data_IF_078604671944
#
_entry.id   IF_078604671944
#
_cell.length_a   1.000
_cell.length_b   1.000
_cell.length_c   1.000
_cell.angle_alpha   90.00
_cell.angle_beta   90.00
_cell.angle_gamma   90.00
#
_symmetry.space_group_name_H-M   'P 1'
#
loop_
_entity.id
_entity.type
_entity.pdbx_description
1 polymer ?
#
# COMPACT_ATOMS: atom_id res chain seq x y z
N UNK A 1 11.20 -34.60 -20.45
CA UNK A 1 11.58 -34.19 -19.68
C UNK A 1 11.40 -32.44 -19.20
N UNK A 2 11.26 -31.70 -20.42
CA UNK A 2 11.69 -30.42 -19.90
C UNK A 2 10.12 -29.57 -20.33
N UNK A 3 8.59 -30.17 -20.37
CA UNK A 3 7.88 -29.94 -20.28
C UNK A 3 7.20 -30.56 -18.96
N UNK A 4 7.88 -30.99 -18.49
CA UNK A 4 6.93 -31.97 -17.20
C UNK A 4 8.04 -30.74 -15.91
N UNK A 5 8.93 -30.48 -16.06
CA UNK A 5 9.77 -29.40 -15.61
C UNK A 5 9.28 -28.28 -15.27
N UNK A 6 8.89 -27.55 -16.52
CA UNK A 6 7.86 -26.69 -16.65
C UNK A 6 6.55 -26.35 -15.63
N UNK A 7 6.17 -27.21 -16.13
CA UNK A 7 4.82 -27.48 -16.04
C UNK A 7 4.64 -27.73 -14.36
N UNK A 8 5.87 -28.24 -13.67
CA UNK A 8 5.96 -28.37 -11.96
C UNK A 8 6.56 -27.25 -11.45
N UNK A 9 7.42 -26.28 -12.30
CA UNK A 9 7.82 -24.94 -11.84
C UNK A 9 6.34 -23.77 -11.73
N UNK A 10 5.69 -24.25 -12.69
CA UNK A 10 4.37 -23.15 -12.90
C UNK A 10 3.31 -23.52 -12.13
N UNK A 11 3.40 -25.04 -11.74
CA UNK A 11 2.53 -24.87 -10.51
C UNK A 11 2.66 -24.59 -9.46
N UNK A 12 4.36 -24.97 -9.09
CA UNK A 12 4.79 -24.56 -7.36
C UNK A 12 4.80 -22.71 -7.58
N UNK A 13 5.14 -22.19 -8.73
CA UNK A 13 4.51 -20.67 -8.70
C UNK A 13 3.93 -20.05 -8.88
N UNK A 14 2.46 -20.66 -8.79
CA UNK A 14 1.00 -20.63 -8.96
C UNK A 14 0.56 -20.75 -7.57
N UNK A 15 1.22 -21.79 -6.83
CA UNK A 15 0.70 -22.23 -5.16
C UNK A 15 1.18 -21.45 -4.69
N UNK A 16 2.49 -20.63 -4.77
CA UNK A 16 3.19 -19.59 -4.09
C UNK A 16 2.00 -18.58 -4.07
N UNK A 17 1.95 -17.97 -5.22
CA UNK A 17 0.93 -16.76 -5.07
C UNK A 17 -0.48 -16.97 -4.37
N UNK A 18 -0.97 -18.32 -4.67
CA UNK A 18 -2.10 -17.93 -3.81
C UNK A 18 -2.04 -17.96 -2.38
N UNK A 19 -0.84 -18.97 -1.74
CA UNK A 19 -0.92 -19.06 -0.63
C UNK A 19 -0.20 -17.60 0.09
N UNK A 20 0.36 -16.50 -0.82
CA UNK A 20 0.58 -15.28 0.29
C UNK A 20 -1.25 -14.11 -0.28
N UNK A 21 -1.24 -14.54 -1.11
CA UNK A 21 -2.81 -13.90 -1.18
C UNK A 21 -4.03 -14.77 -0.29
N UNK A 22 -3.91 -15.71 0.11
CA UNK A 22 -4.82 -15.57 0.96
C UNK A 22 -4.57 -15.81 2.54
N UNK A 23 -2.91 -15.60 2.73
CA UNK A 23 -2.51 -14.91 3.75
C UNK A 23 -3.01 -13.65 4.09
N UNK A 24 -2.61 -12.90 3.48
CA UNK A 24 -3.02 -11.49 3.17
C UNK A 24 -4.46 -11.31 3.01
N UNK A 25 -5.02 -11.83 2.75
CA UNK A 25 -6.65 -11.48 2.64
C UNK A 25 -7.51 -12.14 4.22
N UNK A 26 -7.17 -13.23 4.68
CA UNK A 26 -7.33 -13.73 6.35
C UNK A 26 -6.45 -12.38 7.56
N UNK A 27 -5.77 -12.17 7.00
CA UNK A 27 -5.29 -11.43 7.97
C UNK A 27 -5.92 -9.91 7.58
N UNK A 28 -6.25 -9.64 6.42
CA UNK A 28 -7.36 -8.44 6.52
C UNK A 28 -8.72 -8.47 6.85
N UNK A 29 -9.03 -9.78 6.72
CA UNK A 29 -10.35 -9.95 7.56
C UNK A 29 -10.60 -10.22 9.56
N UNK A 30 -9.42 -10.76 10.00
CA UNK A 30 -8.90 -10.61 11.21
C UNK A 30 -8.97 -9.20 11.31
N UNK A 31 -8.49 -8.12 10.96
CA UNK A 31 -8.74 -6.45 10.81
C UNK A 31 -9.92 -6.25 11.15
N UNK A 32 -10.64 -6.42 9.99
CA UNK A 32 -12.24 -5.79 10.03
C UNK A 32 -12.67 -6.54 10.97
N UNK A 33 -12.90 -7.74 11.56
CA UNK A 33 -13.59 -8.30 12.64
C UNK A 33 -13.29 -7.74 13.77
N UNK A 34 -11.93 -7.41 14.11
CA UNK A 34 -11.12 -6.42 15.48
C UNK A 34 -11.98 -4.96 15.53
N UNK A 35 -12.46 -4.29 14.39
CA UNK A 35 -12.79 -3.31 13.99
C UNK A 35 -13.90 -3.14 15.10
N UNK A 36 -14.90 -3.78 15.41
CA UNK A 36 -16.23 -3.37 16.43
C UNK A 36 -15.71 -3.15 17.91
N UNK A 37 -14.88 -4.18 18.63
CA UNK A 37 -14.10 -4.49 19.67
C UNK A 37 -13.52 -2.73 19.83
N UNK A 38 -12.65 -2.55 18.91
CA UNK A 38 -11.50 -1.24 19.03
C UNK A 38 -12.23 -0.10 18.89
N UNK A 39 -13.06 -0.12 18.44
CA UNK A 39 -14.45 1.03 18.07
C UNK A 39 -14.99 1.52 19.19
N UNK A 40 -15.13 0.18 20.51
CA UNK A 40 -15.54 0.50 21.64
C UNK A 40 -14.49 0.66 22.56
N UNK A 41 -13.26 0.45 22.59
CA UNK A 41 -12.05 0.10 23.71
C UNK A 41 -11.47 2.01 23.16
N UNK A 42 -11.49 2.25 22.09
CA UNK A 42 -10.53 3.34 21.52
C UNK A 42 -11.61 4.61 21.06
N UNK A 43 -11.33 5.88 21.71
CA UNK A 43 -11.89 7.36 21.39
C UNK A 43 -11.43 7.71 19.48
N UNK A 44 -12.43 8.15 18.76
CA UNK A 44 -12.01 8.77 17.74
C UNK A 44 -10.59 9.49 17.36
N UNK A 45 -10.15 10.57 18.53
CA UNK A 45 -8.95 10.93 18.71
C UNK A 45 -8.04 10.27 18.85
N UNK A 46 -7.99 9.83 19.87
CA UNK A 46 -7.16 8.71 19.63
C UNK A 46 -6.74 7.36 18.27
N UNK A 47 -7.88 7.37 17.72
CA UNK A 47 -7.79 6.45 16.48
C UNK A 47 -7.17 7.32 15.62
N UNK A 48 -7.48 9.03 15.62
CA UNK A 48 -7.02 9.68 14.67
C UNK A 48 -5.48 10.08 14.77
N UNK A 49 -5.45 10.29 16.04
CA UNK A 49 -3.31 10.77 16.18
C UNK A 49 -2.96 9.05 16.35
N UNK A 50 -2.97 7.76 16.30
CA UNK A 50 -2.24 6.80 16.11
C UNK A 50 -2.53 6.56 14.75
N UNK A 51 -3.50 7.05 13.90
CA UNK A 51 -3.18 6.93 12.24
C UNK A 51 -2.39 8.02 11.62
N UNK A 52 -2.20 8.87 12.60
CA UNK A 52 -1.42 10.34 12.10
C UNK A 52 0.06 9.27 11.92
N UNK A 53 0.14 9.31 13.12
CA UNK A 53 2.01 8.40 13.64
C UNK A 53 2.12 7.02 12.24
N UNK A 54 1.31 6.25 12.47
CA UNK A 54 1.00 5.02 11.52
C UNK A 54 1.69 5.83 10.16
N UNK A 55 0.28 7.17 9.70
CA UNK A 55 0.78 7.23 8.31
C UNK A 55 2.06 8.38 7.61
N UNK A 56 2.33 8.82 8.71
CA UNK A 56 3.77 9.70 8.60
C UNK A 56 4.90 8.30 8.73
N UNK A 57 4.63 7.57 9.40
CA UNK A 57 5.90 6.33 9.42
C UNK A 57 5.91 5.90 8.09
N UNK A 58 4.44 5.36 7.28
CA UNK A 58 4.44 4.50 6.17
C UNK A 58 5.37 5.81 5.15
N UNK A 59 4.74 7.01 5.24
CA UNK A 59 5.46 7.91 4.48
C UNK A 59 7.18 8.20 4.54
N UNK A 60 7.73 8.13 6.02
CA UNK A 60 9.00 8.34 5.87
C UNK A 60 9.94 7.03 5.78
N UNK A 61 8.95 6.01 5.54
CA UNK A 61 9.75 4.29 6.01
C UNK A 61 9.85 4.07 4.11
N UNK A 62 8.74 4.59 3.46
CA UNK A 62 9.15 4.53 1.54
C UNK A 62 10.14 4.99 1.26
N UNK A 63 11.50 5.65 1.60
CA UNK A 63 12.35 6.66 1.06
C UNK A 63 13.75 6.03 2.37
N UNK A 64 13.26 5.62 3.59
CA UNK A 64 13.36 5.81 4.42
C UNK A 64 15.56 5.42 4.64
N UNK A 65 15.62 4.10 3.54
CA UNK A 65 16.67 2.89 3.65
C UNK A 65 17.09 3.55 1.80
N UNK A 66 16.64 4.57 1.31
CA UNK A 66 16.83 5.15 -0.10
C UNK A 66 16.58 3.82 -1.28
N UNK A 67 15.15 3.17 -0.67
CA UNK A 67 14.92 2.05 -1.96
C UNK A 67 16.62 0.80 -1.82
N UNK A 68 17.35 0.67 -1.77
CA UNK A 68 18.47 -0.30 -1.66
C UNK A 68 18.21 -1.54 -0.97
N UNK A 69 17.39 -1.97 -0.31
CA UNK A 69 16.98 -3.18 0.03
C UNK A 69 15.49 -3.60 -0.79
N UNK A 70 15.03 -2.91 -2.30
CA UNK A 70 14.54 -3.90 -2.97
C UNK A 70 15.55 -4.42 -3.71
N UNK A 71 17.47 -3.91 -4.34
CA UNK A 71 18.20 -4.44 -4.88
C UNK A 71 18.79 -5.57 -4.39
N UNK A 72 18.67 -5.94 -2.95
CA UNK A 72 19.09 -7.05 -2.35
C UNK A 72 18.76 -8.65 -2.96
N UNK A 73 17.46 -8.11 -3.70
CA UNK A 73 17.03 -10.05 -4.20
C UNK A 73 18.22 -9.65 -5.36
N UNK A 74 18.46 -8.98 -6.72
CA UNK A 74 19.28 -9.31 -7.48
C UNK A 74 20.28 -9.68 -7.39
N UNK A 75 21.52 -9.49 -6.57
CA UNK A 75 22.77 -9.90 -6.57
C UNK A 75 22.60 -12.00 -6.58
N UNK A 76 23.33 -12.23 -7.34
CA UNK A 76 23.69 -13.91 -7.02
C UNK A 76 24.25 -14.07 -5.95
N UNK A 77 25.20 -13.38 -5.72
CA UNK A 77 26.26 -13.25 -4.63
C UNK A 77 25.94 -12.90 -3.08
N UNK A 78 25.65 -13.54 -2.10
CA UNK A 78 25.40 -13.74 -0.65
C UNK A 78 25.92 -12.13 -0.34
N UNK A 79 27.45 -12.11 -0.75
CA UNK A 79 28.00 -11.03 -0.22
C UNK A 79 27.94 -9.70 -0.21
N UNK A 80 27.42 -9.51 -1.75
CA UNK A 80 26.96 -8.60 -2.24
C UNK A 80 25.06 -8.04 -1.43
N UNK A 81 24.76 -8.95 -1.43
CA UNK A 81 23.31 -8.93 -0.61
C UNK A 81 23.42 -8.15 0.78
N UNK A 82 24.33 -9.28 1.21
CA UNK A 82 24.71 -8.59 2.73
C UNK A 82 25.50 -7.56 2.73
N UNK A 83 25.96 -6.73 2.00
CA UNK A 83 26.79 -5.89 1.78
C UNK A 83 25.27 -4.44 1.65
N UNK A 84 24.23 -5.06 0.76
CA UNK A 84 23.24 -3.75 0.51
C UNK A 84 22.14 -4.07 1.52
N UNK A 85 22.42 -5.23 2.79
CA UNK A 85 21.78 -5.15 4.06
C UNK A 85 22.11 -4.30 4.47
N UNK A 86 23.69 -4.32 5.12
CA UNK A 86 24.02 -3.37 5.69
C UNK A 86 24.01 -1.90 5.48
N UNK A 87 23.60 -1.54 3.90
CA UNK A 87 23.79 -0.39 3.88
C UNK A 87 22.75 0.26 4.11
N UNK A 88 21.49 -0.35 3.32
CA UNK A 88 19.89 -0.35 3.81
C UNK A 88 20.23 -0.09 5.29
N UNK A 89 20.38 -0.65 6.51
CA UNK A 89 20.24 -0.51 7.92
C UNK A 89 21.13 0.25 8.46
N UNK A 90 22.30 1.28 7.99
CA UNK A 90 22.93 1.95 8.28
C UNK A 90 22.54 3.45 7.49
N UNK A 91 21.67 3.54 6.28
CA UNK A 91 20.71 4.50 5.97
C UNK A 91 20.14 5.08 6.62
N UNK A 92 19.19 3.64 7.21
CA UNK A 92 17.94 3.73 7.75
C UNK A 92 18.12 3.63 9.26
N UNK A 93 19.12 3.91 9.83
CA UNK A 93 19.27 4.01 10.98
C UNK A 93 19.79 5.35 11.63
N UNK A 94 20.55 5.88 10.61
CA UNK A 94 20.90 7.67 10.28
C UNK A 94 19.98 8.25 10.04
N UNK A 95 19.13 8.13 9.27
CA UNK A 95 17.33 8.29 8.59
C UNK A 95 16.76 8.74 10.20
N UNK A 96 16.17 7.79 10.52
CA UNK A 96 15.80 7.73 12.07
C UNK A 96 16.18 8.33 13.35
N UNK A 97 17.50 8.89 13.38
CA UNK A 97 18.42 9.76 14.63
C UNK A 97 17.58 11.48 13.87
N UNK A 98 18.09 11.26 12.44
CA UNK A 98 17.62 12.50 11.47
C UNK A 98 16.29 12.87 12.05
N UNK A 99 15.23 12.08 12.06
CA UNK A 99 14.00 11.95 12.10
C UNK A 99 13.95 12.93 13.65
N UNK A 100 14.39 11.72 14.51
CA UNK A 100 14.16 11.93 15.85
C UNK A 100 15.08 13.06 16.54
N UNK A 101 15.54 13.69 15.82
CA UNK A 101 16.65 14.66 16.18
C UNK A 101 15.34 15.77 15.69
N UNK A 102 14.74 15.70 14.53
CA UNK A 102 13.59 17.16 13.97
C UNK A 102 12.46 17.01 14.94
N UNK A 103 11.89 15.77 15.40
CA UNK A 103 10.98 15.42 16.18
C UNK A 103 11.36 16.64 17.56
N UNK A 104 12.47 15.99 17.83
CA UNK A 104 12.41 17.07 19.30
C UNK A 104 12.97 18.23 19.09
N UNK A 105 13.92 18.51 17.95
CA UNK A 105 14.08 20.42 17.64
C UNK A 105 12.59 20.79 17.98
N UNK A 106 11.84 20.05 17.00
CA UNK A 106 10.62 20.75 16.53
C UNK A 106 9.13 21.58 17.95
N UNK A 107 9.56 20.23 18.94
CA UNK A 107 8.74 20.40 20.36
C UNK A 107 10.09 21.21 21.16
N UNK A 108 11.00 21.23 20.82
CA UNK A 108 12.07 22.53 21.90
C UNK A 108 11.54 23.73 21.05
N UNK A 109 11.82 24.17 19.81
CA UNK A 109 11.27 25.29 19.50
C UNK A 109 9.92 26.02 19.77
N UNK A 110 9.11 25.08 20.36
CA UNK A 110 7.46 24.64 20.96
C UNK A 110 7.06 25.72 19.51
N UNK A 111 7.57 25.08 18.33
CA UNK A 111 6.51 25.95 17.29
C UNK A 111 5.27 24.75 17.14
N UNK A 112 4.54 26.54 16.86
CA UNK A 112 3.01 26.52 17.14
C UNK A 112 2.48 26.26 15.44
N UNK A 113 2.75 24.71 15.35
CA UNK A 113 1.93 24.28 14.03
C UNK A 113 1.01 22.83 14.61
N UNK A 114 -0.26 23.32 14.13
CA UNK A 114 -1.55 22.79 14.28
C UNK A 114 -1.34 21.18 14.42
N UNK A 115 -0.60 20.82 13.98
CA UNK A 115 -0.51 19.09 13.80
C UNK A 115 0.47 18.43 14.61
N UNK A 116 1.41 19.43 14.92
CA UNK A 116 2.98 19.18 16.04
C UNK A 116 1.98 19.09 17.48
N UNK A 117 1.10 20.49 17.68
CA UNK A 117 0.50 20.20 18.97
C UNK A 117 -0.51 18.99 19.09
N UNK A 118 -1.08 18.74 18.07
CA UNK A 118 -1.98 17.30 18.01
C UNK A 118 -1.18 15.84 18.44
N UNK A 119 0.19 15.90 17.93
CA UNK A 119 0.97 14.81 18.09
C UNK A 119 1.69 14.92 18.97
N UNK A 120 1.97 15.58 19.96
CA UNK A 120 2.58 15.75 21.39
C UNK A 120 4.11 15.27 21.42
N UNK A 121 4.37 14.84 22.46
CA UNK A 121 4.71 13.35 22.38
C UNK A 121 4.54 11.82 21.67
N UNK A 122 3.65 11.86 20.88
CA UNK A 122 3.36 10.75 20.51
C UNK A 122 4.13 10.71 19.31
N UNK A 123 4.84 11.57 18.38
CA UNK A 123 5.78 12.18 17.72
C UNK A 123 6.96 11.33 17.87
N UNK A 124 7.58 11.21 18.96
CA UNK A 124 8.67 10.19 19.19
C UNK A 124 8.21 8.77 18.64
N UNK A 125 6.97 8.38 18.55
CA UNK A 125 6.73 7.13 17.98
C UNK A 125 6.70 6.86 16.56
N UNK A 126 6.83 7.46 15.81
CA UNK A 126 7.49 8.05 14.58
C UNK A 126 8.59 7.35 14.06
N UNK A 127 9.70 7.85 14.44
CA UNK A 127 11.24 7.33 13.84
C UNK A 127 11.43 5.99 14.72
N UNK A 128 10.64 5.11 15.64
CA UNK A 128 10.72 4.04 15.67
C UNK A 128 9.81 3.33 15.63
N UNK A 129 8.46 3.73 14.43
CA UNK A 129 8.07 3.25 13.58
C UNK A 129 8.59 2.55 12.73
N UNK A 130 9.32 3.54 12.25
CA UNK A 130 10.51 3.56 11.09
C UNK A 130 11.18 2.83 10.96
N UNK A 131 11.76 2.59 12.24
CA UNK A 131 12.91 1.77 12.48
C UNK A 131 12.41 0.34 12.12
N UNK A 132 11.60 0.41 12.93
CA UNK A 132 10.72 -1.39 12.60
C UNK A 132 10.47 -1.65 11.73
N UNK A 133 9.58 -0.93 11.05
CA UNK A 133 9.27 -1.04 9.22
C UNK A 133 10.01 -1.20 8.59
N UNK A 134 11.12 -0.49 8.47
CA UNK A 134 12.12 -0.20 7.78
C UNK A 134 13.47 -1.85 7.82
N UNK A 135 13.66 -2.05 8.99
CA UNK A 135 13.99 -3.33 9.45
C UNK A 135 13.13 -4.79 8.51
N UNK A 136 11.91 -4.45 9.05
CA UNK A 136 10.40 -5.59 8.03
C UNK A 136 10.82 -5.67 6.78
N UNK A 137 11.23 -4.20 5.88
CA UNK A 137 11.32 -4.42 4.35
C UNK A 137 12.68 -5.02 4.19
N UNK A 138 14.09 -5.00 4.88
CA UNK A 138 15.16 -5.43 4.83
C UNK A 138 14.95 -7.10 4.51
N UNK A 139 14.21 -7.74 5.95
CA UNK A 139 14.02 -8.89 6.16
C UNK A 139 13.03 -9.91 5.08
N UNK A 140 11.89 -8.80 4.46
CA UNK A 140 10.70 -9.39 3.98
C UNK A 140 11.26 -9.37 2.24
N UNK A 141 12.70 -8.83 2.14
CA UNK A 141 13.29 -9.11 0.66
C UNK A 141 13.85 -10.32 0.66
N UNK A 142 14.81 -10.39 2.17
CA UNK A 142 15.59 -11.66 2.38
C UNK A 142 14.42 -13.04 2.22
N UNK A 143 13.31 -12.70 2.66
CA UNK A 143 12.24 -13.57 2.41
C UNK A 143 12.02 -13.83 1.63
N UNK A 144 12.27 -13.37 0.31
CA UNK A 144 11.96 -13.17 -1.15
C UNK A 144 13.18 -14.01 -1.67
N UNK A 145 14.29 -13.55 -1.40
CA UNK A 145 15.32 -13.77 -2.27
C UNK A 145 15.71 -15.78 -2.05
N UNK A 146 15.11 -15.86 -0.76
CA UNK A 146 14.58 -17.21 -0.38
C UNK A 146 13.75 -17.92 -0.53
N UNK A 147 12.87 -17.08 -0.83
CA UNK A 147 11.49 -18.09 -1.67
C UNK A 147 10.69 -18.79 0.05
N UNK A 148 10.58 -18.11 0.78
CA UNK A 148 10.05 -18.16 2.06
C UNK A 148 8.37 -17.72 2.00
N UNK A 149 8.07 -17.97 0.93
CA UNK A 149 6.78 -17.18 0.42
C UNK A 149 5.66 -18.11 1.55
N UNK A 150 5.58 -18.90 2.49
CA UNK A 150 4.77 -19.92 3.15
C UNK A 150 5.06 -18.92 4.78
N UNK A 151 6.59 -18.38 5.31
CA UNK A 151 6.83 -17.57 6.34
C UNK A 151 6.50 -16.43 6.39
N UNK A 152 6.36 -15.97 4.92
CA UNK A 152 5.93 -14.39 4.74
C UNK A 152 4.24 -14.30 4.77
N UNK A 153 3.78 -14.99 4.12
CA UNK A 153 2.22 -15.35 4.33
C UNK A 153 1.47 -15.39 5.62
N UNK A 154 2.17 -16.32 6.77
CA UNK A 154 2.16 -16.46 7.90
C UNK A 154 2.82 -15.35 8.63
N UNK A 155 3.83 -14.94 8.30
CA UNK A 155 3.49 -13.63 9.57
C UNK A 155 2.45 -12.61 8.85
N UNK A 156 2.29 -12.55 7.83
CA UNK A 156 1.06 -11.36 7.39
C UNK A 156 0.34 -11.38 8.23
N UNK A 157 -0.43 -13.25 8.48
CA UNK A 157 -1.68 -13.78 9.43
C UNK A 157 -1.05 -13.12 10.94
N UNK A 158 0.02 -13.44 11.11
CA UNK A 158 0.27 -13.05 12.62
C UNK A 158 0.60 -12.02 12.37
N UNK A 159 1.10 -10.92 12.35
CA UNK A 159 0.77 -9.67 12.34
C UNK A 159 -0.43 -8.97 12.58
N UNK A 160 -1.21 -9.74 11.71
CA UNK A 160 -2.56 -9.04 11.76
C UNK A 160 -3.24 -9.40 12.88
N UNK A 161 -3.50 -10.55 13.58
CA UNK A 161 -3.47 -11.39 14.94
C UNK A 161 -3.25 -10.75 16.02
N UNK A 162 -1.98 -10.53 15.88
CA UNK A 162 -1.32 -9.81 17.34
C UNK A 162 -1.52 -8.26 17.10
N UNK A 163 -1.81 -7.85 16.18
CA UNK A 163 -2.24 -6.34 16.65
C UNK A 163 -3.60 -6.15 16.34
N UNK A 164 -4.12 -7.13 16.63
CA UNK A 164 -5.88 -7.17 16.97
C UNK A 164 -5.39 -7.15 18.62
N UNK A 165 -5.24 -8.72 18.56
CA UNK A 165 -5.34 -9.24 20.34
C UNK A 165 -4.37 -8.00 21.16
N UNK A 166 -3.25 -7.34 20.67
CA UNK A 166 -2.11 -6.76 21.40
C UNK A 166 -3.51 -5.50 21.75
N UNK A 167 -3.74 -4.88 20.75
CA UNK A 167 -4.66 -3.78 20.73
C UNK A 167 -5.92 -3.63 21.19
N UNK A 168 -6.74 -4.83 21.44
CA UNK A 168 -7.57 -5.33 22.11
C UNK A 168 -7.18 -5.54 23.77
N UNK A 169 -6.34 -6.08 24.10
CA UNK A 169 -5.66 -6.41 25.54
C UNK A 169 -5.23 -5.21 26.13
N UNK A 170 -4.31 -4.03 25.23
CA UNK A 170 -3.75 -2.94 26.01
C UNK A 170 -5.09 -1.95 26.22
N UNK A 171 -6.06 -1.78 25.21
CA UNK A 171 -7.19 -1.31 25.49
C UNK A 171 -8.21 -1.53 26.56
N UNK A 172 -8.45 -2.62 27.15
CA UNK A 172 -9.02 -3.49 27.77
C UNK A 172 -8.76 -3.11 29.36
N UNK A 173 -7.12 -2.91 29.34
CA UNK A 173 -6.11 -2.94 30.73
C UNK A 173 -5.41 -1.23 31.10
N UNK A 174 -5.33 -0.83 30.04
CA UNK A 174 -5.01 0.37 29.94
C UNK A 174 -5.92 1.90 29.59
N UNK A 175 -7.28 1.48 29.12
CA UNK A 175 -7.89 1.78 28.48
C UNK A 175 -7.62 3.44 26.78
N UNK A 176 -8.67 3.50 26.61
CA UNK A 176 -8.02 4.23 25.45
C UNK A 176 -6.91 5.34 25.42
N UNK A 177 -6.14 4.68 24.13
CA UNK A 177 -4.54 5.56 24.16
C UNK A 177 -4.04 5.06 22.69
N UNK A 178 -2.93 6.13 22.52
CA UNK A 178 -2.47 6.39 21.30
C UNK A 178 -1.37 5.52 21.50
N UNK A 179 -1.06 4.87 22.54
CA UNK A 179 0.44 3.88 22.68
C UNK A 179 -0.19 2.89 22.82
N UNK A 180 -1.57 2.72 23.39
CA UNK A 180 -1.93 0.89 22.80
C UNK A 180 -2.29 0.50 21.31
N UNK A 181 -2.70 1.38 20.80
CA UNK A 181 -2.89 1.61 19.45
C UNK A 181 -1.38 1.36 18.50
N UNK A 182 -0.47 2.28 19.16
CA UNK A 182 0.37 2.11 18.42
C UNK A 182 1.51 1.19 18.34
N UNK A 183 1.77 0.85 19.78
CA UNK A 183 2.43 -0.26 20.24
C UNK A 183 1.79 -2.14 19.78
N UNK A 184 0.44 -1.87 19.75
CA UNK A 184 -0.08 -3.18 19.34
C UNK A 184 -0.09 -3.23 17.68
N UNK A 185 0.06 -2.25 16.99
CA UNK A 185 0.73 -2.13 16.04
C UNK A 185 2.31 -2.93 15.63
N UNK A 186 2.84 -2.23 16.36
CA UNK A 186 4.19 -2.56 16.63
C UNK A 186 4.57 -4.06 16.84
N UNK A 187 3.63 -4.52 17.56
CA UNK A 187 3.94 -5.99 18.04
C UNK A 187 3.52 -6.60 17.17
N UNK A 188 2.47 -6.72 16.45
CA UNK A 188 2.30 -7.45 15.30
C UNK A 188 3.24 -7.32 13.88
N UNK A 189 3.70 -6.10 13.82
CA UNK A 189 4.97 -6.08 12.74
C UNK A 189 6.49 -6.79 13.28
N UNK A 190 6.52 -6.97 14.78
CA UNK A 190 7.43 -7.56 15.46
C UNK A 190 7.25 -9.08 15.46
N UNK A 191 5.88 -9.45 15.48
CA UNK A 191 5.72 -10.68 15.40
C UNK A 191 5.67 -11.39 13.78
N UNK A 192 5.46 -10.55 12.95
CA UNK A 192 5.57 -10.83 11.35
C UNK A 192 7.55 -11.25 11.39
N UNK A 193 8.21 -10.25 11.85
CA UNK A 193 9.71 -10.22 11.81
C UNK A 193 10.14 -11.47 12.38
N UNK A 194 9.88 -11.89 13.39
CA UNK A 194 9.66 -12.94 14.37
C UNK A 194 10.09 -13.79 13.18
N UNK A 195 8.31 -14.74 12.69
CA UNK A 195 8.12 -15.74 11.83
C UNK A 195 9.27 -15.67 10.60
N UNK A 196 9.32 -14.31 10.36
CA UNK A 196 10.66 -14.29 8.73
C UNK A 196 11.85 -14.79 9.65
N UNK A 197 12.32 -14.52 10.31
CA UNK A 197 13.53 -14.51 10.85
C UNK A 197 14.07 -15.77 10.79
N UNK A 198 12.89 -16.69 12.43
CA UNK A 198 13.05 -18.11 12.30
C UNK A 198 12.91 -18.96 11.25
N UNK A 199 12.13 -18.48 9.80
CA UNK A 199 12.49 -19.40 8.78
C UNK A 199 13.68 -19.47 7.98
N UNK A 200 14.84 -18.22 8.12
CA UNK A 200 15.95 -18.03 7.19
C UNK A 200 16.81 -18.62 8.31
N UNK A 201 16.21 -19.35 9.78
CA UNK A 201 17.40 -20.02 10.08
C UNK A 201 18.64 -19.60 10.33
N UNK A 202 19.64 -20.47 10.07
CA UNK A 202 20.96 -20.16 10.72
C UNK A 202 21.21 -19.04 9.69
N UNK A 203 20.86 -19.00 8.23
CA UNK A 203 21.07 -18.18 7.37
C UNK A 203 20.87 -16.37 7.79
N UNK A 204 19.92 -16.65 8.73
CA UNK A 204 20.18 -15.07 9.22
C UNK A 204 21.54 -13.80 10.19
N UNK A 205 22.17 -15.39 10.65
CA UNK A 205 23.58 -14.58 10.92
C UNK A 205 24.01 -13.76 9.81
N UNK A 206 24.31 -14.61 8.54
CA UNK A 206 24.97 -13.66 7.32
C UNK A 206 24.12 -12.79 6.49
N UNK A 207 23.19 -12.15 7.00
CA UNK A 207 22.37 -11.10 6.38
C UNK A 207 23.34 -9.80 6.52
N UNK A 208 23.99 -9.48 8.07
CA UNK A 208 24.62 -8.76 8.35
C UNK A 208 25.78 -8.68 8.22
N UNK A 209 26.09 -10.06 8.04
CA UNK A 209 27.99 -10.11 7.65
C UNK A 209 28.63 -9.25 7.37
N UNK A 210 29.88 -8.67 7.75
CA UNK A 210 30.65 -8.13 6.91
C UNK A 210 31.24 -8.90 6.12
N UNK A 211 31.60 -8.66 4.79
CA UNK A 211 32.40 -9.12 3.94
C UNK A 211 33.81 -8.18 4.02
N UNK A 212 34.41 -8.78 3.82
CA UNK A 212 36.23 -8.36 3.19
C UNK A 212 36.26 -7.75 2.07
N UNK A 213 35.14 -8.27 0.73
CA UNK A 213 35.29 -8.15 -0.20
C UNK A 213 34.53 -7.34 -0.88
N UNK A 214 33.34 -7.03 -0.28
CA UNK A 214 32.89 -5.56 -1.14
C UNK A 214 32.44 -4.22 0.22
N UNK A 215 33.16 -3.61 -0.46
CA UNK A 215 32.59 -2.01 0.35
C UNK A 215 31.50 -1.62 0.17
N UNK A 216 31.07 -0.93 1.25
CA UNK A 216 29.82 -0.66 1.19
C UNK A 216 29.28 0.70 -0.04
N UNK A 217 30.35 1.51 -0.11
CA UNK A 217 30.97 2.83 -1.56
C UNK A 217 30.49 2.19 -2.57
N UNK A 218 31.11 1.00 -2.63
CA UNK A 218 31.27 -0.08 -4.62
C UNK A 218 29.42 -0.26 -4.46
N UNK A 219 28.87 -0.95 -3.64
CA UNK A 219 27.87 -1.39 -3.63
C UNK A 219 26.59 -0.03 -4.07
N UNK A 220 26.90 0.86 -3.00
CA UNK A 220 26.37 2.07 -2.92
C UNK A 220 26.34 3.00 -4.55
N UNK A 221 27.37 2.76 -5.26
CA UNK A 221 27.86 3.21 -6.64
C UNK A 221 27.01 2.28 -7.94
N UNK A 222 27.13 1.41 -7.91
CA UNK A 222 26.62 0.32 -8.36
C UNK A 222 25.56 0.20 -8.92
N UNK A 223 24.10 0.40 -7.48
CA UNK A 223 22.60 0.24 -7.24
C UNK A 223 22.47 2.07 -7.11
N UNK A 224 22.97 3.35 -7.34
CA UNK A 224 22.46 4.33 -6.90
C UNK A 224 20.94 4.63 -8.30
N UNK A 225 21.01 3.78 -9.05
CA UNK A 225 19.63 4.12 -9.47
C UNK A 225 18.41 3.85 -8.53
N UNK A 226 18.74 2.70 -7.62
CA UNK A 226 17.43 2.56 -6.78
C UNK A 226 17.34 4.04 -5.82
N UNK A 227 18.27 4.80 -5.30
CA UNK A 227 18.17 5.77 -4.36
C UNK A 227 17.87 6.89 -5.37
N UNK A 228 18.52 7.23 -6.47
CA UNK A 228 18.17 8.29 -7.32
C UNK A 228 16.71 8.30 -8.11
N UNK A 229 15.98 6.67 -8.61
CA UNK A 229 15.02 6.84 -9.28
C UNK A 229 13.70 6.51 -8.59
N UNK A 230 13.83 5.12 -7.89
CA UNK A 230 12.86 4.13 -7.48
C UNK A 230 12.77 4.96 -5.63
N UNK A 231 13.56 5.63 -5.14
CA UNK A 231 13.29 6.25 -3.82
C UNK A 231 11.87 7.35 -3.86
N UNK A 232 12.50 8.41 -5.06
CA UNK A 232 11.46 9.25 -4.97
C UNK A 232 10.27 8.74 -5.51
N UNK A 233 10.55 7.76 -6.55
CA UNK A 233 8.90 7.29 -6.69
C UNK A 233 7.80 6.89 -6.04
N UNK A 234 8.36 5.91 -4.98
CA UNK A 234 8.09 5.09 -3.78
C UNK A 234 8.09 6.43 -2.79
N UNK A 235 8.07 7.67 -2.67
CA UNK A 235 7.50 8.89 -2.05
C UNK A 235 6.09 9.14 -2.36
N UNK A 236 6.51 9.56 -4.01
CA UNK A 236 5.39 10.13 -4.33
C UNK A 236 4.61 9.18 -4.28
N UNK A 237 4.75 8.00 -4.36
CA UNK A 237 3.04 6.62 -4.20
C UNK A 237 2.94 6.40 -2.66
N UNK A 238 3.76 6.66 -1.73
CA UNK A 238 3.22 6.77 -0.21
C UNK A 238 2.69 8.09 0.03
N UNK A 239 2.97 9.25 -0.81
CA UNK A 239 2.22 10.68 -0.39
C UNK A 239 0.84 10.10 -1.16
N UNK A 240 1.02 9.61 -2.49
CA UNK A 240 -0.32 10.15 -2.86
C UNK A 240 -1.77 9.11 -2.05
N UNK A 241 -0.75 7.54 -1.46
CA UNK A 241 -2.11 6.78 -1.01
C UNK A 241 -2.44 7.20 0.31
N UNK A 242 -1.51 8.17 1.13
CA UNK A 242 -1.79 8.13 2.34
C UNK A 242 -2.22 10.42 2.35
N UNK A 243 -2.25 10.85 1.00
CA UNK A 243 -3.05 11.95 1.18
C UNK A 243 -3.92 12.65 2.10
N UNK A 244 -4.67 11.88 2.03
CA UNK A 244 -6.13 12.17 2.90
C UNK A 244 -6.61 11.88 4.18
N UNK A 245 -5.42 10.98 4.79
CA UNK A 245 -4.89 11.16 6.05
C UNK A 245 -4.51 12.41 7.17
N UNK A 246 -3.22 12.60 5.83
CA UNK A 246 -2.23 13.87 5.86
C UNK A 246 -2.60 15.15 5.98
N UNK A 247 -4.08 15.64 5.01
CA UNK A 247 -4.83 16.83 5.02
C UNK A 247 -5.91 17.10 6.21
N UNK A 248 -6.19 15.71 6.18
CA UNK A 248 -7.02 15.81 7.43
C UNK A 248 -6.42 16.56 8.59
N UNK A 249 -5.15 15.94 9.13
CA UNK A 249 -4.47 16.03 9.89
C UNK A 249 -4.08 17.54 10.17
N UNK A 250 -4.16 17.78 8.81
CA UNK A 250 -3.65 19.00 8.89
C UNK A 250 -4.61 20.21 8.92
N UNK A 251 -5.83 20.22 8.51
CA UNK A 251 -7.19 21.74 8.98
C UNK A 251 -7.53 20.69 9.56
N UNK A 252 -8.22 19.82 10.08
CA UNK A 252 -8.80 19.36 11.24
C UNK A 252 -8.50 18.38 12.30
N UNK A 253 -9.43 18.33 12.95
CA UNK A 253 -9.37 17.87 14.68
C UNK A 253 -8.99 16.39 14.20
N UNK A 254 -8.01 15.30 15.31
CA UNK A 254 -7.39 14.51 15.47
C UNK A 254 -8.96 13.62 15.23
N UNK A 255 -10.02 13.95 15.52
CA UNK A 255 -11.36 13.39 15.73
C UNK A 255 -11.54 12.45 14.38
N UNK A 256 -11.59 13.77 13.61
CA UNK A 256 -11.92 13.79 12.16
C UNK A 256 -11.25 12.65 11.48
N UNK A 257 -9.91 12.62 11.47
CA UNK A 257 -9.00 11.84 11.30
C UNK A 257 -9.46 10.35 11.75
N UNK A 258 -9.91 10.37 12.45
CA UNK A 258 -9.86 8.89 13.28
C UNK A 258 -10.71 8.10 12.53
N UNK A 259 -12.05 9.00 12.61
CA UNK A 259 -13.70 9.04 12.04
C UNK A 259 -13.22 8.28 10.04
N UNK A 260 -12.48 9.14 9.36
CA UNK A 260 -12.11 8.72 8.39
C UNK A 260 -10.98 7.41 8.45
N UNK A 261 -9.76 7.41 9.10
CA UNK A 261 -9.13 6.32 9.17
C UNK A 261 -9.64 5.14 9.06
N UNK A 262 -10.69 4.70 10.35
CA UNK A 262 -11.77 3.68 10.30
C UNK A 262 -12.14 3.54 9.25
N UNK A 263 -13.62 4.62 8.88
CA UNK A 263 -14.17 4.51 7.56
C UNK A 263 -13.32 3.74 6.46
N UNK A 264 -12.43 4.30 6.42
CA UNK A 264 -11.80 4.40 4.94
C UNK A 264 -11.36 2.65 5.16
N UNK A 265 -10.60 2.38 6.43
CA UNK A 265 -10.28 1.04 6.58
C UNK A 265 -11.40 0.02 6.75
N UNK A 266 -12.50 -0.27 6.95
CA UNK A 266 -13.76 -1.14 6.75
C UNK A 266 -14.15 -1.16 5.67
N UNK A 267 -13.88 -0.03 4.95
CA UNK A 267 -14.77 -0.08 3.04
C UNK A 267 -13.42 -0.66 2.07
N UNK A 268 -12.51 0.37 2.30
CA UNK A 268 -11.53 -0.22 1.25
C UNK A 268 -10.32 -1.17 1.39
N UNK A 269 -10.61 -1.71 2.74
CA UNK A 269 -9.56 -3.23 2.84
C UNK A 269 -10.21 -4.56 1.55
N UNK A 270 -11.56 -4.90 2.01
CA UNK A 270 -12.47 -5.35 0.94
C UNK A 270 -12.14 -5.20 -0.52
N UNK A 271 -12.54 -4.08 -0.54
CA UNK A 271 -12.26 -3.25 -2.37
C UNK A 271 -10.97 -3.74 -2.32
N UNK A 272 -10.16 -3.79 -1.98
CA UNK A 272 -8.88 -3.72 -2.60
C UNK A 272 -8.59 -5.35 -2.34
N UNK A 273 -8.96 -6.31 -1.76
CA UNK A 273 -9.26 -7.61 -1.70
C UNK A 273 -9.64 -8.02 -2.99
N UNK A 274 -10.54 -7.80 -3.22
CA UNK A 274 -11.95 -8.47 -4.55
C UNK A 274 -10.79 -7.63 -5.76
N UNK A 275 -10.55 -6.74 -5.68
CA UNK A 275 -10.23 -5.65 -6.75
C UNK A 275 -8.82 -6.10 -7.13
N UNK A 276 -8.05 -6.50 -6.48
CA UNK A 276 -6.31 -7.16 -6.87
C UNK A 276 -6.76 -8.15 -7.45
N UNK A 277 -7.81 -9.59 -6.81
CA UNK A 277 -8.12 -10.81 -7.56
C UNK A 277 -8.40 -10.50 -8.72
N UNK A 278 -9.58 -9.58 -9.12
CA UNK A 278 -10.19 -9.19 -10.56
C UNK A 278 -9.39 -8.91 -11.22
N UNK A 279 -8.22 -7.98 -10.96
CA UNK A 279 -7.14 -6.84 -11.71
C UNK A 279 -6.57 -8.31 -12.40
N UNK A 280 -5.96 -9.28 -11.15
CA UNK A 280 -5.09 -9.92 -11.88
C UNK A 280 -5.94 -11.23 -12.74
N UNK A 281 -6.57 -11.81 -12.57
CA UNK A 281 -7.57 -12.71 -13.50
C UNK A 281 -7.86 -11.80 -14.80
N UNK A 282 -8.45 -11.06 -15.03
CA UNK A 282 -8.66 -10.07 -16.44
C UNK A 282 -7.24 -9.67 -16.83
N UNK A 283 -6.12 -9.29 -15.84
CA UNK A 283 -5.16 -8.96 -16.46
C UNK A 283 -4.54 -10.09 -17.56
N UNK A 284 -4.70 -11.52 -17.07
CA UNK A 284 -4.07 -12.87 -17.97
C UNK A 284 -5.05 -13.00 -18.92
N UNK A 285 -6.67 -12.90 -18.97
CA UNK A 285 -7.33 -12.66 -20.10
C UNK A 285 -7.04 -11.76 -20.88
N UNK A 286 -7.03 -10.83 -20.38
CA UNK A 286 -6.67 -9.58 -21.82
C UNK A 286 -5.62 -9.40 -22.31
N UNK A 287 -4.53 -10.18 -21.84
CA UNK A 287 -2.97 -10.33 -22.37
C UNK A 287 -3.36 -11.43 -23.71
N UNK A 288 -4.36 -12.75 -22.92
CA UNK A 288 -4.79 -13.83 -24.19
C UNK A 288 -5.27 -13.41 -25.32
N UNK A 289 -6.44 -12.10 -24.88
CA UNK A 289 -7.22 -12.08 -25.92
C UNK A 289 -6.18 -10.91 -26.80
N UNK A 290 -5.66 -9.81 -26.56
CA UNK A 290 -4.79 -9.29 -27.22
C UNK A 290 -3.53 -10.03 -27.94
N UNK A 291 -3.01 -11.02 -27.62
CA UNK A 291 -2.54 -11.93 -28.59
C UNK A 291 -3.13 -13.00 -29.57
N UNK A 292 -3.68 -13.05 -29.40
CA UNK A 292 -5.27 -13.55 -30.24
C UNK A 292 -5.68 -12.71 -31.55
N UNK A 293 -5.42 -10.95 -31.07
CA UNK A 293 -5.92 -10.03 -32.25
C UNK A 293 -7.57 -9.90 -31.95
N UNK A 294 -8.16 -10.13 -30.92
CA UNK A 294 -9.19 -10.06 -30.12
C UNK A 294 -9.29 -9.09 -29.53
N UNK A 295 -10.47 -8.89 -29.55
CA UNK A 295 -11.10 -7.00 -28.57
C UNK A 295 -11.12 -7.56 -27.41
N UNK A 296 -10.51 -6.41 -26.06
CA UNK A 296 -10.54 -6.34 -24.96
C UNK A 296 -12.21 -5.95 -24.61
N UNK A 297 -12.69 -5.12 -25.17
CA UNK A 297 -13.98 -4.44 -24.65
C UNK A 297 -14.94 -5.46 -24.30
N UNK A 298 -15.34 -6.51 -25.09
CA UNK A 298 -16.37 -6.83 -24.42
C UNK A 298 -16.33 -7.66 -22.83
N UNK A 299 -14.86 -8.28 -22.88
CA UNK A 299 -14.60 -9.29 -21.67
C UNK A 299 -14.30 -7.98 -20.35
N UNK A 300 -14.06 -6.81 -20.60
CA UNK A 300 -13.73 -5.76 -20.19
C UNK A 300 -15.67 -5.02 -19.30
N UNK A 301 -16.00 -4.57 -20.63
CA UNK A 301 -17.46 -4.37 -20.10
C UNK A 301 -18.08 -5.40 -19.06
N UNK A 302 -18.13 -6.79 -19.51
CA UNK A 302 -18.86 -7.93 -18.62
C UNK A 302 -18.05 -8.11 -17.15
N UNK A 303 -17.13 -7.68 -17.09
CA UNK A 303 -16.38 -8.34 -15.46
C UNK A 303 -16.93 -6.47 -14.92
N UNK A 304 -16.52 -5.45 -15.72
CA UNK A 304 -17.00 -4.08 -14.91
C UNK A 304 -18.74 -3.96 -14.14
N UNK A 305 -19.24 -4.01 -14.85
CA UNK A 305 -20.98 -4.57 -15.43
C UNK A 305 -21.09 -5.49 -13.57
N UNK A 306 -20.29 -6.61 -14.19
CA UNK A 306 -20.47 -7.30 -12.91
C UNK A 306 -20.36 -6.95 -11.57
N UNK A 307 -18.97 -6.20 -11.51
CA UNK A 307 -18.65 -5.75 -10.61
C UNK A 307 -19.58 -4.50 -9.97
N UNK A 308 -19.86 -3.91 -10.76
CA UNK A 308 -21.60 -2.80 -10.31
C UNK A 308 -22.63 -3.53 -9.83
N UNK A 309 -23.26 -4.32 -10.46
CA UNK A 309 -24.19 -5.03 -9.79
C UNK A 309 -24.21 -5.59 -9.02
N UNK A 310 -22.88 -6.34 -8.58
CA UNK A 310 -22.54 -7.46 -7.05
C UNK A 310 -22.60 -6.19 -6.03
N UNK A 311 -21.76 -5.20 -6.35
CA UNK A 311 -21.60 -3.79 -5.73
C UNK A 311 -23.08 -3.06 -5.40
N UNK A 312 -23.20 -2.99 -6.13
CA UNK A 312 -24.16 -2.22 -6.18
C UNK A 312 -25.42 -2.05 -4.89
N UNK A 313 -26.00 -2.98 -4.12
CA UNK A 313 -27.03 -3.41 -3.37
C UNK A 313 -25.78 -3.09 -1.30
N UNK A 314 -24.56 -3.58 -1.93
CA UNK A 314 -23.55 -3.28 -0.54
C UNK A 314 -23.52 -1.44 -0.47
N UNK A 315 -23.10 -0.89 -1.29
CA UNK A 315 -23.01 0.83 -1.45
C UNK A 315 -24.41 1.60 -1.58
N UNK A 316 -25.42 0.82 -2.17
CA UNK A 316 -26.73 1.32 -1.69
C UNK A 316 -26.91 1.79 -0.23
N UNK A 317 -26.94 0.36 0.20
CA UNK A 317 -26.74 0.63 1.57
C UNK A 317 -25.94 1.15 2.47
N UNK A 318 -24.80 1.66 1.90
CA UNK A 318 -23.77 2.38 3.17
C UNK A 318 -24.53 3.84 2.70
N UNK A 319 -24.37 4.13 1.24
CA UNK A 319 -24.80 5.25 0.99
C UNK A 319 -26.20 6.15 1.99
N UNK A 320 -27.06 5.09 2.12
CA UNK A 320 -28.53 5.47 2.70
C UNK A 320 -28.74 5.47 4.21
N UNK A 321 -27.70 4.39 4.64
CA UNK A 321 -27.92 3.99 6.25
C UNK A 321 -26.45 3.73 6.78
N UNK A 322 -25.30 4.16 6.41
CA UNK A 322 -23.94 4.58 6.72
C UNK A 322 -23.65 5.05 8.09
N UNK A 323 -24.31 5.72 8.60
CA UNK A 323 -24.64 6.23 10.11
C UNK A 323 -25.29 5.48 10.88
N UNK A 324 -26.32 4.35 10.02
CA UNK A 324 -27.32 3.77 11.28
C UNK A 324 -26.43 2.87 11.34
N UNK A 325 -25.21 2.34 10.69
CA UNK A 325 -24.41 1.05 9.98
C UNK A 325 -23.72 1.09 11.09
N UNK A 326 -22.95 2.48 11.13
CA UNK A 326 -21.53 2.57 11.72
C UNK A 326 -22.01 2.47 13.13
N UNK A 327 -23.23 3.35 14.13
CA UNK A 327 -23.54 3.60 15.14
C UNK A 327 -24.18 2.14 15.65
N UNK A 328 -24.66 1.40 14.99
CA UNK A 328 -25.02 -0.28 15.45
C UNK A 328 -23.53 -0.86 15.94
N UNK A 329 -23.24 -1.26 14.77
CA UNK A 329 -21.99 -2.26 14.64
C UNK A 329 -20.89 -1.42 15.87
N UNK A 330 -20.42 -0.17 15.36
CA UNK A 330 -19.07 0.14 16.41
C UNK A 330 -19.56 0.70 17.56
N UNK A 331 -20.34 1.62 17.69
CA UNK A 331 -21.04 2.84 18.77
C UNK A 331 -21.51 3.80 18.12
N UNK A 332 -22.30 4.50 19.08
CA UNK A 332 -23.01 6.06 18.67
C UNK A 332 -21.78 6.72 18.44
N UNK A 333 -20.41 6.50 19.48
CA UNK A 333 -19.10 7.26 18.74
C UNK A 333 -18.57 7.68 17.28
N UNK A 334 -19.00 6.30 16.27
CA UNK A 334 -18.36 6.33 15.33
C UNK A 334 -19.63 7.10 14.27
N UNK A 335 -20.81 7.03 14.62
CA UNK A 335 -21.94 7.45 13.80
C UNK A 335 -21.52 8.61 12.53
N UNK A 336 -20.55 9.64 12.88
CA UNK A 336 -19.65 10.49 11.95
C UNK A 336 -19.29 10.11 11.10
N UNK A 337 -18.30 8.35 11.79
CA UNK A 337 -17.61 7.73 10.60
C UNK A 337 -18.36 7.43 9.60
N UNK A 338 -20.05 6.97 10.01
CA UNK A 338 -20.91 6.40 8.95
C UNK A 338 -21.19 7.51 7.92
N UNK A 339 -21.55 8.62 8.59
CA UNK A 339 -21.93 10.15 7.85
C UNK A 339 -20.60 9.87 6.63
N UNK A 340 -19.29 9.62 7.11
CA UNK A 340 -18.19 10.20 6.30
C UNK A 340 -18.08 9.09 5.25
N UNK A 341 -18.42 7.61 5.14
CA UNK A 341 -18.80 6.94 4.52
C UNK A 341 -20.26 6.85 3.85
N UNK A 342 -21.11 7.34 3.84
CA UNK A 342 -21.65 7.73 3.04
C UNK A 342 -21.43 8.66 1.91
N UNK A 343 -20.73 9.75 2.51
CA UNK A 343 -20.28 10.93 1.80
C UNK A 343 -18.91 10.18 0.41
N UNK A 344 -18.42 9.70 1.18
CA UNK A 344 -17.08 8.63 0.66
C UNK A 344 -17.62 7.87 -0.59
N UNK A 345 -18.77 6.85 -0.27
CA UNK A 345 -19.34 5.83 -0.95
C UNK A 345 -19.15 6.32 -2.60
N UNK A 346 -19.54 7.00 -3.05
CA UNK A 346 -19.68 7.32 -5.18
C UNK A 346 -17.69 6.94 -5.14
N UNK A 347 -16.69 7.45 -4.39
CA UNK A 347 -15.61 7.59 -4.85
C UNK A 347 -15.49 5.76 -4.73
N UNK A 348 -15.69 5.16 -3.32
CA UNK A 348 -15.45 3.57 -3.09
C UNK A 348 -16.06 3.04 -4.10
N UNK A 349 -17.20 3.40 -4.47
CA UNK A 349 -17.97 1.92 -5.39
C UNK A 349 -16.94 2.25 -6.55
N UNK A 350 -16.89 3.39 -7.30
CA UNK A 350 -15.81 3.79 -8.79
C UNK A 350 -14.97 2.80 -7.86
N UNK A 351 -14.02 2.93 -7.38
CA UNK A 351 -12.65 2.09 -6.97
C UNK A 351 -13.08 0.73 -6.89
N UNK A 352 -13.78 -0.11 -6.99
CA UNK A 352 -14.19 -1.39 -6.90
C UNK A 352 -14.40 -1.59 -8.11
N UNK A 353 -15.42 -0.90 -8.88
CA UNK A 353 -16.24 -1.17 -9.93
C UNK A 353 -15.18 -1.08 -11.18
N UNK A 354 -14.38 -0.23 -10.76
CA UNK A 354 -13.21 -0.04 -11.90
C UNK A 354 -11.86 -0.38 -11.64
N UNK A 355 -11.75 -1.41 -10.59
CA UNK A 355 -10.44 -2.13 -9.96
C UNK A 355 -9.68 -2.64 -10.97
N UNK A 356 -10.40 -3.19 -12.87
CA UNK A 356 -9.61 -4.10 -13.52
C UNK A 356 -9.07 -3.19 -14.62
N UNK A 357 -9.37 -1.70 -14.38
CA UNK A 357 -9.53 -0.39 -15.87
C UNK A 357 -7.48 -0.44 -15.65
N UNK A 358 -6.78 -0.42 -14.77
CA UNK A 358 -5.46 -0.34 -15.01
C UNK A 358 -4.38 -1.60 -15.40
N UNK A 359 -5.39 -2.79 -15.52
CA UNK A 359 -4.79 -3.34 -16.77
C UNK A 359 -4.74 -3.09 -18.33
N UNK A 360 -5.86 -2.20 -18.72
CA UNK A 360 -6.32 -2.24 -20.29
C UNK A 360 -5.23 -1.31 -20.49
N UNK A 361 -4.73 -0.41 -19.42
CA UNK A 361 -3.25 0.58 -20.21
C UNK A 361 -1.86 -0.45 -19.81
N UNK A 362 -1.52 -1.22 -19.11
CA UNK A 362 -0.43 -2.48 -19.28
C UNK A 362 -0.10 -3.45 -20.37
N UNK A 363 -2.02 -3.85 -20.37
CA UNK A 363 -1.76 -4.68 -21.95
C UNK A 363 -1.58 -3.92 -23.18
N UNK A 364 -1.73 -2.39 -23.69
CA UNK A 364 -1.90 -1.64 -24.43
C UNK A 364 -0.36 -0.80 -24.55
N UNK A 365 0.34 -1.02 -23.28
CA UNK A 365 1.59 -0.47 -23.63
C UNK A 365 1.13 1.14 -23.46
N UNK A 366 0.02 1.71 -22.71
CA UNK A 366 -0.33 3.25 -22.45
C UNK A 366 0.00 3.74 -20.92
N UNK A 367 1.01 3.48 -20.41
CA UNK A 367 1.51 3.83 -19.21
C UNK A 367 1.30 5.35 -18.69
N UNK A 368 1.71 5.63 -20.06
CA UNK A 368 2.07 7.23 -20.39
C UNK A 368 1.00 8.00 -19.70
N UNK A 369 0.16 7.30 -20.65
CA UNK A 369 -1.33 7.95 -20.24
C UNK A 369 -2.18 7.74 -19.29
N UNK A 370 -2.04 6.58 -18.40
CA UNK A 370 -2.08 6.68 -16.90
C UNK A 370 -1.82 7.17 -16.17
N UNK A 371 -0.53 7.10 -16.30
CA UNK A 371 0.48 8.19 -15.49
C UNK A 371 -0.09 9.91 -15.23
N UNK A 372 -0.57 10.25 -16.85
CA UNK A 372 -0.66 11.88 -16.60
C UNK A 372 -2.20 11.68 -16.16
N UNK A 373 -3.20 10.89 -16.20
CA UNK A 373 -4.72 10.71 -15.70
C UNK A 373 -4.78 10.93 -14.11
N UNK A 374 -3.51 9.82 -13.66
CA UNK A 374 -3.22 9.71 -12.34
C UNK A 374 -2.62 11.07 -11.58
N UNK A 375 -1.68 12.03 -12.40
CA UNK A 375 -1.75 13.39 -12.13
C UNK A 375 -2.47 14.25 -11.98
N UNK A 376 -3.61 14.00 -12.97
CA UNK A 376 -5.06 14.85 -13.04
C UNK A 376 -5.70 14.82 -11.57
N UNK A 377 -5.87 13.19 -11.58
CA UNK A 377 -6.73 12.96 -10.13
C UNK A 377 -6.25 13.25 -9.10
N UNK A 378 -4.60 13.55 -8.57
CA UNK A 378 -4.26 13.52 -7.59
C UNK A 378 -3.73 15.45 -7.44
N UNK A 379 -3.71 15.80 -8.74
CA UNK A 379 -3.88 17.47 -8.22
C UNK A 379 -5.07 17.90 -8.15
N UNK A 380 -6.64 17.50 -8.74
CA UNK A 380 -7.69 17.63 -8.41
C UNK A 380 -7.94 17.35 -6.90
N UNK A 381 -7.73 16.37 -6.53
CA UNK A 381 -7.75 15.55 -5.11
C UNK A 381 -7.22 16.49 -3.93
N UNK A 382 -6.16 17.11 -4.21
CA UNK A 382 -5.25 17.88 -3.59
C UNK A 382 -5.82 19.76 -3.65
N UNK A 383 -6.04 19.54 -4.80
CA UNK A 383 -6.97 21.27 -5.19
C UNK A 383 -8.36 21.15 -4.37
N UNK A 384 -9.02 20.11 -4.25
CA UNK A 384 -10.39 20.20 -3.42
C UNK A 384 -10.00 20.15 -1.91
N UNK A 385 -9.04 20.16 -1.43
CA UNK A 385 -8.65 19.96 0.09
C UNK A 385 -8.13 21.77 0.02
N UNK A 386 -7.39 22.04 -0.68
CA UNK A 386 -6.69 23.35 -0.66
C UNK A 386 -7.79 24.70 -0.99
N UNK A 387 -8.61 24.08 -2.07
CA UNK A 387 -9.96 24.66 -1.66
C UNK A 387 -10.51 25.14 -0.57
N UNK A 388 -11.26 23.58 -0.31
CA UNK A 388 -12.06 23.62 1.19
C UNK A 388 -11.35 24.58 2.47
N UNK A 389 -9.97 24.32 2.56
CA UNK A 389 -9.27 25.17 3.52
C UNK A 389 -9.53 26.83 3.13
N UNK A 390 -9.36 27.44 2.27
CA UNK A 390 -9.99 28.39 2.07
C UNK A 390 -10.80 28.90 2.47
N UNK A 391 -11.97 28.39 1.68
CA UNK A 391 -13.23 28.26 1.86
C UNK A 391 -13.79 28.09 3.38
N UNK A 392 -13.03 27.58 4.31
CA UNK A 392 -13.44 27.26 5.65
C UNK A 392 -14.49 26.49 5.62
N UNK A 393 -14.43 25.25 4.54
CA UNK A 393 -15.38 24.17 4.71
C UNK A 393 -15.10 22.93 5.93
N UNK A 394 -16.43 22.96 6.46
CA UNK A 394 -16.71 21.53 7.74
C UNK A 394 -16.03 20.65 6.72
N UNK A 395 -15.34 19.72 7.42
CA UNK A 395 -14.77 18.17 7.09
C UNK A 395 -15.94 17.24 6.19
N UNK A 396 -17.41 17.81 6.61
CA UNK A 396 -18.29 16.45 5.96
C UNK A 396 -18.45 17.38 4.18
N UNK A 397 -18.57 18.35 4.13
CA UNK A 397 -18.10 19.27 2.93
C UNK A 397 -16.77 19.54 2.03
N UNK A 398 -15.92 19.10 2.64
CA UNK A 398 -14.65 18.75 2.37
C UNK A 398 -14.39 17.33 1.97
N UNK A 399 -15.15 16.33 2.33
CA UNK A 399 -14.79 14.91 2.08
C UNK A 399 -16.19 15.06 0.52
N UNK A 400 -17.25 15.75 0.75
CA UNK A 400 -18.09 15.51 -0.66
C UNK A 400 -17.72 15.89 -1.19
N UNK A 401 -16.98 16.99 -1.54
CA UNK A 401 -16.00 17.53 -2.70
C UNK A 401 -15.10 16.68 -3.05
N UNK A 402 -14.24 15.97 -1.98
CA UNK A 402 -12.67 15.19 -2.21
C UNK A 402 -13.42 13.73 -3.16
N UNK A 403 -14.87 13.54 -2.46
CA UNK A 403 -15.36 12.33 -3.20
C UNK A 403 -16.04 12.03 -4.30
N UNK A 404 -16.45 13.43 -4.78
CA UNK A 404 -16.87 13.76 -6.25
C UNK A 404 -15.88 13.92 -7.33
N UNK A 405 -15.06 14.67 -6.97
CA UNK A 405 -13.95 14.82 -7.30
C UNK A 405 -13.51 13.63 -7.73
N UNK A 406 -13.08 12.48 -6.63
CA UNK A 406 -12.43 11.61 -6.73
C UNK A 406 -12.82 10.40 -7.47
N UNK A 407 -14.67 10.56 -7.60
CA UNK A 407 -15.63 9.36 -7.97
C UNK A 407 -15.33 10.18 -9.86
N UNK A 408 -15.83 11.53 -10.41
CA UNK A 408 -15.38 12.02 -11.45
C UNK A 408 -13.86 11.63 -12.03
N UNK A 409 -12.72 11.65 -11.40
CA UNK A 409 -11.61 11.45 -12.14
C UNK A 409 -11.38 10.05 -12.28
N UNK A 410 -12.24 9.56 -11.36
CA UNK A 410 -12.22 7.64 -11.85
C UNK A 410 -12.96 7.11 -13.06
N UNK A 411 -13.87 7.86 -13.57
CA UNK A 411 -15.32 7.79 -14.22
C UNK A 411 -14.41 8.09 -15.30
N UNK A 412 -13.67 9.61 -15.45
CA UNK A 412 -12.63 9.90 -16.74
C UNK A 412 -11.71 9.09 -16.99
N UNK A 413 -10.90 8.19 -16.30
CA UNK A 413 -10.00 6.96 -16.25
C UNK A 413 -10.85 5.77 -16.69
N UNK A 414 -11.82 5.27 -16.56
CA UNK A 414 -12.90 4.34 -16.93
C UNK A 414 -13.08 4.44 -18.51
N UNK A 415 -13.74 6.24 -18.49
CA UNK A 415 -14.00 6.40 -20.28
C UNK A 415 -13.11 6.17 -21.07
N UNK A 416 -11.81 6.38 -20.54
CA UNK A 416 -10.73 6.28 -21.29
C UNK A 416 -10.47 5.00 -21.29
N UNK A 417 -10.34 4.23 -20.61
CA UNK A 417 -10.01 2.86 -20.72
C UNK A 417 -10.94 1.90 -21.29
N UNK A 418 -12.24 1.83 -21.19
CA UNK A 418 -13.43 1.97 -22.18
C UNK A 418 -12.77 2.36 -23.42
N UNK A 419 -12.49 3.49 -23.83
CA UNK A 419 -12.19 3.48 -25.63
C UNK A 419 -11.41 2.70 -26.13
N UNK A 420 -10.42 2.71 -25.18
CA UNK A 420 -9.07 1.77 -25.86
C UNK A 420 -9.38 0.57 -25.45
N UNK A 421 -10.25 0.14 -24.99
CA UNK A 421 -10.63 -1.65 -25.22
C UNK A 421 -10.95 -1.67 -26.15
N UNK A 422 -12.35 -0.88 -26.67
CA UNK A 422 -12.91 -1.02 -27.93
C UNK A 422 -12.23 -0.84 -29.18
N UNK A 423 -11.42 0.37 -28.97
CA UNK A 423 -10.10 0.74 -30.35
C UNK A 423 -10.11 -0.71 -30.97
N UNK A 424 -9.91 -0.60 -32.19
CA UNK A 424 -9.29 -1.81 -32.95
C UNK A 424 -7.59 -2.46 -32.59
N UNK A 425 -7.62 -3.46 -32.32
CA UNK A 425 -6.18 -3.87 -31.79
C UNK A 425 -5.15 -3.30 -33.24
N UNK A 426 -3.71 -2.69 -32.47
CA UNK A 426 -2.99 -2.20 -33.25
C UNK A 426 -2.93 -3.19 -33.88
N UNK A 427 -2.61 -3.55 -35.28
CA UNK A 427 -1.67 -4.55 -35.53
C UNK A 427 -0.17 -4.90 -35.21
N UNK A 428 -0.06 -5.57 -35.05
CA UNK A 428 1.02 -6.14 -34.14
C UNK A 428 2.02 -5.42 -35.50
N UNK A 429 3.23 -5.02 -35.50
CA UNK A 429 3.98 -4.56 -36.51
C UNK A 429 4.81 -5.62 -36.45
N UNK A 430 4.87 -6.94 -37.40
CA UNK A 430 5.77 -7.72 -37.31
C UNK A 430 7.07 -8.10 -37.19
N UNK A 431 7.94 -8.51 -36.07
CA UNK A 431 9.05 -8.80 -36.33
C UNK A 431 9.74 -8.66 -36.62
N UNK A 432 10.50 -7.33 -36.33
CA UNK A 432 11.20 -6.82 -36.57
C UNK A 432 12.78 -7.10 -35.32
N UNK A 433 12.49 -7.35 -34.21
CA UNK A 433 13.54 -7.44 -33.56
C UNK A 433 13.96 -9.49 -33.64
N UNK A 434 13.70 -9.83 -33.54
CA UNK A 434 13.60 -11.59 -33.40
C UNK A 434 14.53 -11.55 -34.85
N UNK A 435 14.88 -10.85 -35.80
CA UNK A 435 15.46 -11.36 -37.08
C UNK A 435 16.90 -10.52 -36.78
N UNK A 436 17.57 -9.35 -35.97
CA UNK A 436 18.54 -9.00 -35.07
C UNK A 436 19.25 -9.74 -34.42
N UNK A 437 18.83 -10.86 -33.86
CA UNK A 437 19.31 -11.94 -32.41
C UNK A 437 19.55 -12.79 -33.71
N UNK A 438 19.51 -13.02 -34.36
CA UNK A 438 19.38 -14.37 -35.20
C UNK A 438 20.79 -14.50 -35.82
N UNK A 439 21.36 -13.35 -36.12
CA UNK A 439 22.52 -12.81 -37.36
C UNK A 439 23.73 -14.27 -36.20
N UNK A 440 24.35 -14.97 -36.94
CA UNK A 440 25.76 -15.68 -36.36
C UNK A 440 27.03 -14.65 -36.27
N UNK A 441 27.71 -14.54 -34.94
CA UNK A 441 28.44 -13.56 -35.07
C UNK A 441 29.44 -14.62 -36.04
N UNK A 442 30.11 -14.18 -37.17
CA UNK A 442 31.10 -14.71 -38.30
C UNK A 442 32.29 -13.87 -37.30
N UNK A 443 33.06 -15.26 -36.81
CA UNK A 443 34.40 -14.96 -35.82
C UNK A 443 34.98 -15.09 -37.50
N UNK A 444 35.26 -13.94 -38.11
CA UNK A 444 36.01 -14.08 -39.26
C UNK A 444 38.08 -13.64 -38.61
N UNK A 445 38.73 -14.01 -38.89
CA UNK A 445 40.45 -14.18 -38.72
C UNK A 445 41.02 -13.26 -37.55
#
# INVERSE_FOLDING_TARGET
MAMLSSAKRNMTFISNISTMASGTALGRLVTVLAAPLLARLFSPEDFGIAALVITLSVILNSFSSLSYEFAIVLPTNQEHASALSRLSLVILIVFCLLVAGLVWLILWLQWDMTWVNTLGNWAFLIPVTVLVLGIGNILRRWGVREKRFKAMSAGEVGNSIVTACSRIGLGATLGSSVGGLVTGYLAGVATELYLIVRSLGVRFGTIFKKSQTCSLHSVAHRYRDFAIYMSPSALLNALSEQLPIVLLGAFFSPAVVGFYALANRLVVMPIGIVGRSVRTVFLQRAVDLYNEGRRIGPGFSKITFGLAALGAPAFLGLFMYGEEAFSLLLSERWATAGRFVEVLTPLFYTMLVLAPMSAIFIVLERQRMLLVLQTIRTTALVGAFAWSAHQELAALDTLRLYSGLGAATNLLIAFVAFWLAYSKPLIKHGNHTDRDLAKPVNHGD
#
